data_IF_121243987678
#
_entry.id   IF_121243987678
#
_cell.length_a   1.000
_cell.length_b   1.000
_cell.length_c   1.000
_cell.angle_alpha   90.00
_cell.angle_beta   90.00
_cell.angle_gamma   90.00
#
_symmetry.space_group_name_H-M   'P 1'
#
loop_
_entity.id
_entity.type
_entity.pdbx_description
1 polymer ?
#
# COMPACT_ATOMS: atom_id res chain seq x y z
N UNK A 1 -11.01 -26.08 3.88
CA UNK A 1 -10.57 -24.51 3.32
C UNK A 1 -9.65 -23.82 2.89
N UNK A 2 -9.38 -24.28 1.77
CA UNK A 2 -7.90 -24.11 1.24
C UNK A 2 -7.84 -22.58 1.47
N UNK A 3 -6.97 -21.87 2.43
CA UNK A 3 -6.42 -20.50 1.97
C UNK A 3 -6.13 -20.17 0.36
N UNK A 4 -7.35 -19.04 -0.10
CA UNK A 4 -6.82 -18.30 -0.81
C UNK A 4 -5.81 -18.31 -1.59
N UNK A 5 -4.24 -18.62 -1.85
CA UNK A 5 -3.11 -17.82 -2.01
C UNK A 5 -3.49 -16.07 -2.99
N UNK A 6 -3.15 -15.24 -2.21
CA UNK A 6 -3.43 -14.18 -2.71
C UNK A 6 -2.01 -14.28 -3.35
N UNK A 7 -2.51 -14.34 -4.97
CA UNK A 7 -1.47 -14.20 -6.05
C UNK A 7 -1.68 -12.24 -5.79
N UNK A 8 -0.61 -12.27 -4.79
CA UNK A 8 0.08 -11.07 -5.10
C UNK A 8 1.26 -10.85 -6.53
N UNK A 9 -0.08 -9.91 -7.25
CA UNK A 9 0.49 -9.70 -8.75
C UNK A 9 1.61 -8.81 -8.89
N UNK A 10 3.12 -8.74 -8.20
CA UNK A 10 4.01 -7.88 -8.92
C UNK A 10 4.05 -7.12 -7.87
N UNK A 11 3.42 -6.56 -6.60
CA UNK A 11 3.82 -5.89 -5.62
C UNK A 11 5.16 -6.05 -4.79
N UNK A 12 5.76 -6.93 -5.01
CA UNK A 12 7.48 -7.02 -4.79
C UNK A 12 8.27 -6.70 -5.26
N UNK A 13 8.25 -6.59 -6.96
CA UNK A 13 8.79 -6.28 -8.26
C UNK A 13 9.54 -5.16 -8.27
N UNK A 14 9.99 -4.23 -8.04
CA UNK A 14 10.10 -3.07 -7.67
C UNK A 14 10.56 -2.27 -9.15
N UNK A 15 11.07 -3.20 -10.57
CA UNK A 15 10.77 -2.87 -12.03
C UNK A 15 9.52 -3.09 -12.67
N UNK A 16 8.19 -3.71 -11.72
CA UNK A 16 6.73 -3.99 -11.98
C UNK A 16 6.09 -2.95 -11.43
N UNK A 17 6.54 -2.26 -9.96
CA UNK A 17 5.18 -1.35 -9.39
C UNK A 17 6.57 0.13 -8.84
N UNK A 18 6.45 0.60 -10.17
CA UNK A 18 6.74 2.84 -9.70
C UNK A 18 5.72 2.97 -8.80
N UNK A 19 4.80 2.71 -8.50
CA UNK A 19 3.41 2.81 -7.73
C UNK A 19 4.03 3.06 -5.81
N UNK A 20 4.78 2.31 -5.45
CA UNK A 20 5.67 2.13 -4.41
C UNK A 20 5.79 3.71 -3.67
N UNK A 21 6.59 4.17 -4.29
CA UNK A 21 7.09 5.04 -3.92
C UNK A 21 6.23 6.25 -3.72
N UNK A 22 5.36 6.55 -4.49
CA UNK A 22 4.10 7.47 -4.72
C UNK A 22 3.81 7.12 -3.08
N UNK A 23 3.06 5.57 -2.99
CA UNK A 23 1.86 5.41 -2.41
C UNK A 23 2.73 5.69 -0.47
N UNK A 24 4.29 5.31 -0.65
CA UNK A 24 4.65 5.15 1.05
C UNK A 24 4.95 7.22 0.97
N UNK A 25 4.84 7.99 -0.66
CA UNK A 25 5.04 9.64 -0.04
C UNK A 25 4.02 10.00 0.62
N UNK A 26 2.73 9.34 -0.04
CA UNK A 26 1.34 10.21 0.18
C UNK A 26 1.16 9.76 1.86
N UNK A 27 1.46 8.42 2.50
CA UNK A 27 1.55 7.88 3.90
C UNK A 27 1.95 8.53 4.43
N UNK A 28 3.54 9.05 4.30
CA UNK A 28 4.88 9.91 5.00
C UNK A 28 3.98 11.32 4.98
N UNK A 29 3.87 12.23 3.83
CA UNK A 29 2.61 13.23 3.81
C UNK A 29 1.59 13.34 4.86
N UNK A 30 0.85 12.90 4.86
CA UNK A 30 -0.24 12.21 5.42
C UNK A 30 0.07 12.28 7.21
N UNK A 31 1.21 11.59 7.39
CA UNK A 31 1.65 11.38 8.96
C UNK A 31 2.60 12.71 9.37
N UNK A 32 3.23 13.19 8.54
CA UNK A 32 3.88 14.46 8.66
C UNK A 32 2.80 15.52 9.06
N UNK A 33 1.86 15.27 8.69
CA UNK A 33 1.05 16.70 8.36
C UNK A 33 -0.01 16.32 9.86
N UNK A 34 0.53 15.36 10.91
CA UNK A 34 -0.45 15.32 12.49
C UNK A 34 -1.27 14.19 12.03
N UNK A 35 -2.09 14.13 10.71
CA UNK A 35 -3.38 12.97 10.31
C UNK A 35 -3.15 11.55 11.35
N UNK A 36 -4.24 10.81 11.56
CA UNK A 36 -4.46 9.93 12.41
C UNK A 36 -3.79 8.38 11.10
N UNK A 37 -2.94 7.53 11.92
CA UNK A 37 -2.51 6.13 11.16
C UNK A 37 -3.80 5.76 9.91
N UNK A 38 -4.49 5.24 10.43
CA UNK A 38 -5.67 4.99 9.71
C UNK A 38 -6.02 5.72 8.18
N UNK A 39 -6.14 7.13 8.73
CA UNK A 39 -6.34 7.99 7.32
C UNK A 39 -5.52 8.39 6.36
N UNK A 40 -4.16 8.48 6.99
CA UNK A 40 -2.79 7.86 6.58
C UNK A 40 -2.87 6.51 5.48
N UNK A 41 -3.42 5.15 5.88
CA UNK A 41 -3.24 3.83 5.35
C UNK A 41 -4.37 4.55 4.43
N UNK A 42 -5.57 5.06 4.43
CA UNK A 42 -6.49 5.23 3.49
C UNK A 42 -5.96 6.24 2.36
N UNK A 43 -5.34 7.06 2.61
CA UNK A 43 -4.62 8.10 1.19
C UNK A 43 -3.81 7.30 0.66
N UNK A 44 -2.77 6.02 1.32
CA UNK A 44 -2.06 5.20 0.27
C UNK A 44 -2.89 4.69 -0.11
N UNK A 45 -3.45 4.01 0.47
CA UNK A 45 -4.57 3.11 -0.40
C UNK A 45 -4.88 3.63 -1.85
N UNK A 46 -5.91 4.63 -1.45
CA UNK A 46 -6.53 5.13 -2.48
C UNK A 46 -5.64 5.98 -3.98
N UNK A 47 -3.80 6.05 -3.57
CA UNK A 47 -2.65 5.81 -4.61
C UNK A 47 -2.58 4.60 -4.91
N UNK A 48 -2.55 3.58 -4.28
CA UNK A 48 -2.27 2.31 -4.97
C UNK A 48 -3.27 1.94 -5.81
N UNK A 49 -4.66 1.65 -5.43
CA UNK A 49 -6.08 1.50 -5.90
C UNK A 49 -6.24 2.24 -7.44
N UNK A 50 -5.55 3.59 -7.61
CA UNK A 50 -5.66 4.56 -8.80
C UNK A 50 -4.55 3.66 -10.25
N UNK A 51 -3.69 3.09 -9.33
CA UNK A 51 -2.49 2.47 -10.24
C UNK A 51 -3.18 1.19 -10.35
N UNK A 52 -3.85 0.51 -9.10
CA UNK A 52 -3.93 -0.89 -9.38
C UNK A 52 -5.97 -0.99 -9.31
N UNK A 53 -6.35 -0.84 -10.12
CA UNK A 53 -8.04 -0.85 -10.18
C UNK A 53 -8.51 -1.86 -9.64
N UNK A 54 -8.09 -3.08 -10.34
CA UNK A 54 -8.63 -4.20 -10.51
C UNK A 54 -8.56 -4.86 -8.92
N UNK A 55 -7.86 -4.46 -8.07
CA UNK A 55 -7.39 -4.86 -6.33
C UNK A 55 -8.80 -4.53 -5.89
N UNK A 56 -9.31 -5.27 -4.74
CA UNK A 56 -10.38 -4.78 -4.06
C UNK A 56 -9.68 -3.94 -3.14
N UNK A 57 -10.43 -3.42 -2.26
CA UNK A 57 -10.54 -2.36 -0.64
C UNK A 57 -8.90 -2.85 0.40
N UNK A 58 -9.21 -4.29 0.02
CA UNK A 58 -8.65 -5.66 1.39
C UNK A 58 -7.50 -5.73 0.63
N UNK A 59 -7.32 -5.97 -0.55
CA UNK A 59 -5.62 -5.85 -0.88
C UNK A 59 -5.13 -5.22 -1.01
N UNK A 60 -5.67 -3.80 -1.24
CA UNK A 60 -4.79 -2.56 -1.46
C UNK A 60 -4.25 -2.43 0.26
N UNK A 61 -5.44 -2.19 1.01
CA UNK A 61 -4.88 -2.13 1.99
C UNK A 61 -3.73 -2.73 2.68
N UNK A 62 -3.95 -4.72 2.62
CA UNK A 62 -3.28 -5.15 2.23
C UNK A 62 -1.84 -4.84 2.51
N UNK A 63 -1.62 -4.95 1.08
CA UNK A 63 -0.28 -4.62 0.03
C UNK A 63 0.40 -3.30 0.94
N UNK A 64 -0.70 -2.03 1.01
CA UNK A 64 -0.09 -0.35 1.48
C UNK A 64 0.46 -0.67 3.24
N UNK A 65 0.13 -2.03 3.86
CA UNK A 65 -0.11 -1.86 5.44
C UNK A 65 1.64 -2.57 5.34
N UNK A 66 1.74 -3.95 4.44
CA UNK A 66 3.30 -4.48 4.26
C UNK A 66 4.20 -3.26 4.14
N UNK A 67 3.93 -2.69 3.08
CA UNK A 67 4.81 -1.49 2.50
C UNK A 67 5.65 -0.94 3.52
N UNK A 68 4.75 0.03 4.30
CA UNK A 68 5.14 0.38 5.79
C UNK A 68 5.26 0.22 6.61
N UNK A 69 4.81 -1.08 6.97
CA UNK A 69 5.54 -1.89 7.91
C UNK A 69 7.13 -1.95 7.84
N UNK A 70 7.30 -2.86 6.05
CA UNK A 70 8.83 -3.13 5.22
C UNK A 70 9.50 -1.64 5.96
N UNK A 71 9.32 -1.14 5.98
CA UNK A 71 9.88 0.67 5.98
C UNK A 71 10.36 1.02 7.17
N UNK A 72 9.60 0.61 7.91
CA UNK A 72 9.52 1.01 9.68
C UNK A 72 10.63 0.45 10.19
N UNK A 73 11.19 -0.51 9.74
CA UNK A 73 11.94 -2.02 10.02
C UNK A 73 13.42 -1.95 9.89
N UNK A 74 13.66 -0.59 9.32
CA UNK A 74 15.28 -0.30 8.79
C UNK A 74 15.76 0.85 9.53
#
# INVERSE_FOLDING_TARGET
MSCKEILFDGARDPERCKCQSAVLKAYVSMMSAGRPHQVALEAAGIVYRFHHPEDSKMDAALTVERWIYAENFH
#
